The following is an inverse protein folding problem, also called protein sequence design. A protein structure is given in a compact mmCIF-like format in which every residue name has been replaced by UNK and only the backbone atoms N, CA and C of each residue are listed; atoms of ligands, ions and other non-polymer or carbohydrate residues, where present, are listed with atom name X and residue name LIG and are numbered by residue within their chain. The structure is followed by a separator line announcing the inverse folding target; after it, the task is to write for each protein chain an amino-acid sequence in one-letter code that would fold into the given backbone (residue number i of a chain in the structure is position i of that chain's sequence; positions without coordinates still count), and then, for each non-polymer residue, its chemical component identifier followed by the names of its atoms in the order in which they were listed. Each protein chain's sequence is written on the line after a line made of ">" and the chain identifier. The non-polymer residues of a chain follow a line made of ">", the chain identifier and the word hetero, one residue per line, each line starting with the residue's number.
data_IF_268292642417
#
_entry.id   IF_268292642417
#
_cell.length_a   1.000
_cell.length_b   1.000
_cell.length_c   1.000
_cell.angle_alpha   90.00
_cell.angle_beta   90.00
_cell.angle_gamma   90.00
#
_symmetry.space_group_name_H-M   'P 1'
#
loop_
_entity.id
_entity.type
_entity.pdbx_description
1 polymer ?
#
# COMPACT_ATOMS: atom_id res chain seq x y z
N UNK A 1 -89.91 50.71 98.12
CA UNK A 1 -88.78 50.87 98.40
C UNK A 1 -87.54 49.66 99.09
N UNK A 2 -88.06 48.43 98.60
CA UNK A 2 -87.95 47.36 99.31
C UNK A 2 -86.88 46.22 99.06
N UNK A 3 -86.58 46.67 98.04
CA UNK A 3 -85.61 45.21 96.59
C UNK A 3 -84.31 45.70 97.10
N UNK A 4 -83.91 47.24 96.76
CA UNK A 4 -82.90 47.50 97.53
C UNK A 4 -81.80 47.39 98.30
N UNK A 5 -83.12 47.44 99.60
CA UNK A 5 -82.31 46.83 100.77
C UNK A 5 -81.81 46.01 101.32
N UNK A 6 -82.71 44.81 100.35
CA UNK A 6 -82.72 43.46 101.48
C UNK A 6 -81.43 42.79 100.29
N UNK A 7 -81.11 43.06 99.10
CA UNK A 7 -80.19 42.98 98.59
C UNK A 7 -78.57 43.02 99.43
N UNK A 8 -79.01 44.44 99.51
CA UNK A 8 -77.79 45.19 100.43
C UNK A 8 -77.38 44.33 101.73
N UNK A 9 -78.49 43.89 102.85
CA UNK A 9 -78.50 43.17 103.69
C UNK A 9 -77.85 41.89 103.53
N UNK A 10 -78.52 41.42 102.55
CA UNK A 10 -78.06 39.56 102.27
C UNK A 10 -76.60 39.86 101.93
N UNK A 11 -75.80 40.86 101.24
CA UNK A 11 -74.53 40.54 100.64
C UNK A 11 -73.39 40.60 101.55
N UNK A 12 -74.20 42.01 102.82
CA UNK A 12 -73.29 42.36 103.60
C UNK A 12 -73.23 40.95 105.13
N UNK A 13 -74.48 40.12 105.07
CA UNK A 13 -73.96 38.76 105.50
C UNK A 13 -73.39 37.81 104.90
N UNK A 14 -73.14 37.50 103.79
CA UNK A 14 -72.77 37.11 102.91
C UNK A 14 -70.64 36.85 103.17
N UNK A 15 -70.50 38.43 102.77
CA UNK A 15 -69.32 39.25 103.35
C UNK A 15 -69.04 38.89 104.74
N UNK A 16 -69.55 39.09 105.50
CA UNK A 16 -68.90 39.30 106.68
C UNK A 16 -68.62 37.54 107.51
N UNK A 17 -69.68 36.44 106.66
CA UNK A 17 -69.90 34.98 106.82
C UNK A 17 -68.14 34.47 105.90
N UNK A 18 -68.39 35.39 104.91
CA UNK A 18 -67.12 34.95 104.15
C UNK A 18 -65.91 35.46 104.70
N UNK A 19 -65.67 36.60 105.08
CA UNK A 19 -64.60 37.32 106.17
C UNK A 19 -64.13 36.19 107.19
N UNK A 20 -64.82 36.34 107.80
CA UNK A 20 -64.91 35.11 109.15
C UNK A 20 -64.16 33.88 108.66
N UNK A 21 -64.84 33.44 107.91
CA UNK A 21 -64.25 31.54 107.08
C UNK A 21 -62.85 32.09 106.85
N UNK A 22 -62.82 32.95 105.52
CA UNK A 22 -61.01 33.04 105.49
C UNK A 22 -60.19 33.49 106.49
N UNK A 23 -60.47 33.92 107.32
CA UNK A 23 -59.98 34.22 108.93
C UNK A 23 -59.29 35.98 107.92
N UNK A 24 -60.02 37.14 107.81
CA UNK A 24 -59.79 38.18 107.05
C UNK A 24 -60.84 39.15 107.44
N UNK A 25 -60.75 40.46 107.64
CA UNK A 25 -61.77 41.46 107.70
C UNK A 25 -62.13 41.68 106.75
N UNK A 26 -63.78 42.06 106.54
CA UNK A 26 -64.67 42.09 105.11
C UNK A 26 -64.11 43.13 104.27
N UNK A 27 -63.13 44.19 104.95
CA UNK A 27 -62.46 45.29 103.97
C UNK A 27 -61.49 44.84 103.30
N UNK A 28 -60.52 43.88 104.13
CA UNK A 28 -59.52 42.97 102.66
C UNK A 28 -59.85 42.25 102.34
N UNK A 29 -61.09 40.84 102.41
CA UNK A 29 -61.70 40.30 101.56
C UNK A 29 -62.09 41.24 100.19
N UNK A 30 -62.74 42.37 100.36
CA UNK A 30 -63.70 43.30 99.90
C UNK A 30 -62.34 43.97 98.79
N UNK A 31 -60.88 44.41 99.58
CA UNK A 31 -59.95 44.83 98.70
C UNK A 31 -59.49 43.91 97.66
N UNK A 32 -59.28 42.27 97.88
CA UNK A 32 -59.21 41.07 96.99
C UNK A 32 -59.81 40.85 96.03
N UNK A 33 -61.27 40.54 96.24
CA UNK A 33 -62.16 40.52 95.58
C UNK A 33 -62.52 41.80 94.11
N UNK A 34 -61.98 42.90 95.06
CA UNK A 34 -61.81 44.38 93.63
C UNK A 34 -60.42 43.94 93.11
N UNK A 35 -59.33 43.36 94.15
CA UNK A 35 -58.31 43.46 92.83
C UNK A 35 -58.28 42.20 92.08
N UNK A 36 -59.23 41.04 92.48
CA UNK A 36 -59.24 39.98 91.57
C UNK A 36 -59.92 40.24 90.24
N UNK A 37 -61.12 40.79 90.47
CA UNK A 37 -61.75 41.91 89.52
C UNK A 37 -61.16 42.68 88.58
N UNK A 38 -60.02 43.31 88.95
CA UNK A 38 -59.47 44.37 88.28
C UNK A 38 -58.92 43.52 87.43
N UNK A 39 -57.72 42.73 88.24
CA UNK A 39 -56.89 42.09 87.38
C UNK A 39 -57.55 41.23 86.13
N UNK A 40 -58.83 40.33 86.29
CA UNK A 40 -59.75 39.66 85.30
C UNK A 40 -60.20 40.58 84.36
N UNK A 41 -60.64 41.79 84.69
CA UNK A 41 -60.87 43.09 83.77
C UNK A 41 -59.73 43.65 82.87
N UNK A 42 -58.27 43.78 83.55
CA UNK A 42 -57.21 44.43 82.96
C UNK A 42 -56.75 43.18 81.79
N UNK A 43 -56.68 41.80 82.35
CA UNK A 43 -56.36 40.84 81.43
C UNK A 43 -57.06 40.70 80.03
N UNK A 44 -58.95 40.81 80.55
CA UNK A 44 -59.25 40.50 79.13
C UNK A 44 -59.71 41.33 78.46
N UNK A 45 -59.27 42.79 79.18
CA UNK A 45 -59.18 43.92 77.78
C UNK A 45 -57.81 44.47 77.41
N UNK A 46 -56.66 44.09 77.58
CA UNK A 46 -55.66 44.36 77.06
C UNK A 46 -55.24 43.03 75.69
N UNK A 47 -55.35 41.89 76.66
CA UNK A 47 -55.51 40.78 75.85
C UNK A 47 -56.50 40.65 74.63
N UNK A 48 -57.52 40.75 74.65
CA UNK A 48 -58.45 41.31 73.56
C UNK A 48 -58.36 42.46 72.41
N UNK A 49 -58.05 43.40 72.95
CA UNK A 49 -57.14 44.42 71.86
C UNK A 49 -56.07 43.92 71.34
N UNK A 50 -55.19 43.31 72.11
CA UNK A 50 -54.13 43.11 70.99
C UNK A 50 -54.34 41.49 70.27
N UNK A 51 -55.29 40.66 70.64
CA UNK A 51 -55.68 39.65 69.41
C UNK A 51 -56.35 40.45 68.21
N UNK A 52 -57.16 41.29 68.78
CA UNK A 52 -58.02 41.78 67.18
C UNK A 52 -56.84 42.49 66.49
N UNK A 53 -55.83 43.29 66.97
CA UNK A 53 -55.11 44.02 66.71
C UNK A 53 -54.23 42.77 65.70
N UNK A 54 -53.98 41.88 66.14
CA UNK A 54 -53.05 40.75 65.37
C UNK A 54 -54.09 40.03 64.39
N UNK A 55 -55.37 39.85 64.81
CA UNK A 55 -56.25 39.24 64.04
C UNK A 55 -56.39 40.59 62.04
N UNK A 56 -56.56 41.46 62.82
CA UNK A 56 -56.42 42.30 61.90
C UNK A 56 -55.21 42.76 61.03
N UNK A 57 -54.27 42.48 61.35
CA UNK A 57 -52.71 42.40 60.63
C UNK A 57 -52.24 41.13 60.34
N UNK A 58 -52.69 39.99 60.70
CA UNK A 58 -52.77 38.93 59.65
C UNK A 58 -53.57 38.93 58.66
N UNK A 59 -55.45 39.40 58.96
CA UNK A 59 -55.87 39.98 57.95
C UNK A 59 -55.44 40.59 56.50
N UNK A 60 -54.69 41.69 57.18
CA UNK A 60 -53.87 42.61 56.24
C UNK A 60 -52.96 42.25 55.51
N UNK A 61 -52.05 40.98 56.04
CA UNK A 61 -51.25 39.89 55.30
C UNK A 61 -51.25 38.85 54.14
N UNK A 62 -52.53 38.40 54.76
CA UNK A 62 -53.28 37.36 53.82
C UNK A 62 -53.60 38.33 52.53
N UNK A 63 -54.61 39.35 52.96
CA UNK A 63 -54.94 40.39 51.64
C UNK A 63 -53.69 40.62 50.85
N UNK A 64 -52.48 40.86 51.78
CA UNK A 64 -51.53 41.92 50.73
C UNK A 64 -50.67 40.33 49.66
N UNK A 65 -51.07 39.29 50.61
CA UNK A 65 -50.51 37.86 49.95
C UNK A 65 -51.29 37.70 48.83
N UNK A 66 -52.73 37.80 48.89
CA UNK A 66 -53.80 37.11 48.04
C UNK A 66 -53.78 38.36 47.18
N UNK A 67 -53.12 39.37 46.96
CA UNK A 67 -52.88 40.75 45.79
C UNK A 67 -51.63 39.99 44.86
N UNK A 68 -50.56 40.06 45.63
CA UNK A 68 -49.48 39.15 45.36
C UNK A 68 -49.32 37.92 44.40
N UNK A 69 -49.95 37.08 45.53
CA UNK A 69 -50.46 35.86 44.11
C UNK A 69 -51.06 35.66 43.35
N UNK A 70 -52.19 37.14 43.20
CA UNK A 70 -52.80 37.30 41.69
C UNK A 70 -51.81 37.77 40.97
N UNK A 71 -51.06 39.13 41.10
CA UNK A 71 -50.10 39.76 40.17
C UNK A 71 -49.17 38.23 39.63
N UNK A 72 -48.51 37.79 40.81
CA UNK A 72 -47.47 37.00 39.87
C UNK A 72 -47.89 35.90 39.03
N UNK A 73 -49.70 35.33 38.72
CA UNK A 73 -50.63 34.26 38.25
C UNK A 73 -50.31 35.35 37.10
N UNK A 74 -51.22 36.63 37.20
CA UNK A 74 -51.10 37.32 35.60
C UNK A 74 -50.15 37.30 35.13
N UNK A 75 -48.88 37.84 35.43
CA UNK A 75 -47.70 37.36 35.09
C UNK A 75 -47.23 36.24 34.74
N UNK A 76 -47.41 34.99 34.93
CA UNK A 76 -46.90 33.55 34.82
C UNK A 76 -48.18 33.21 33.44
N UNK A 77 -49.05 33.95 33.09
CA UNK A 77 -50.18 33.76 32.57
C UNK A 77 -49.94 34.59 31.11
N UNK A 78 -49.23 35.71 31.23
CA UNK A 78 -48.90 36.83 30.62
C UNK A 78 -47.76 35.72 29.61
N UNK A 79 -46.39 35.69 30.76
CA UNK A 79 -45.04 35.14 30.09
C UNK A 79 -45.52 33.99 29.60
N UNK A 80 -46.37 33.06 29.85
CA UNK A 80 -46.86 31.77 28.58
C UNK A 80 -47.39 31.98 27.89
N UNK A 81 -48.17 33.04 27.73
CA UNK A 81 -48.95 33.33 26.37
C UNK A 81 -48.40 33.90 25.63
N UNK A 82 -46.91 34.87 26.02
CA UNK A 82 -46.39 35.48 24.84
C UNK A 82 -44.74 34.36 24.91
N UNK A 83 -44.19 33.63 25.51
CA UNK A 83 -43.81 32.08 25.21
C UNK A 83 -44.43 31.36 24.10
N UNK A 84 -45.88 31.16 24.06
CA UNK A 84 -46.32 30.42 23.42
C UNK A 84 -46.98 30.88 22.39
N UNK A 85 -46.47 32.16 22.01
CA UNK A 85 -47.05 32.72 20.59
C UNK A 85 -45.59 33.10 20.02
N UNK A 86 -44.82 33.20 20.89
CA UNK A 86 -43.01 32.68 19.95
C UNK A 86 -42.87 31.43 19.65
N UNK A 87 -42.98 30.71 19.89
CA UNK A 87 -42.49 29.15 19.88
C UNK A 87 -44.25 28.45 20.14
N UNK A 88 -44.80 28.12 19.31
CA UNK A 88 -46.24 27.48 19.77
C UNK A 88 -45.71 26.09 19.71
N UNK A 89 -46.48 24.68 20.59
CA UNK A 89 -45.66 23.47 21.18
C UNK A 89 -45.44 23.18 19.80
N UNK A 90 -46.09 23.27 18.73
CA UNK A 90 -46.14 22.60 17.44
C UNK A 90 -45.33 23.52 16.41
N UNK A 91 -44.45 24.35 17.09
CA UNK A 91 -43.40 25.18 15.88
C UNK A 91 -42.86 24.00 15.39
N UNK A 92 -42.63 24.20 14.05
CA UNK A 92 -41.63 23.19 13.77
C UNK A 92 -40.37 24.06 12.82
N UNK A 93 -39.29 23.18 12.39
CA UNK A 93 -38.24 24.47 11.87
C UNK A 93 -37.85 23.70 10.65
N UNK A 94 -38.83 23.81 9.60
CA UNK A 94 -38.61 23.01 8.38
C UNK A 94 -37.78 23.27 7.73
N UNK A 95 -36.54 24.56 7.54
CA UNK A 95 -35.78 24.47 6.86
C UNK A 95 -34.47 23.97 7.41
N UNK A 96 -35.07 22.85 8.88
CA UNK A 96 -33.96 22.52 8.82
C UNK A 96 -34.18 20.71 8.79
N UNK A 97 -35.64 20.66 8.69
CA UNK A 97 -36.01 19.47 8.15
C UNK A 97 -35.50 19.59 6.48
N UNK A 98 -35.87 19.96 5.94
CA UNK A 98 -35.34 20.43 4.87
C UNK A 98 -33.51 20.06 4.39
N UNK A 99 -33.16 20.98 5.11
CA UNK A 99 -31.57 20.73 5.15
C UNK A 99 -30.92 19.27 5.51
N UNK A 100 -31.49 18.74 6.21
CA UNK A 100 -31.30 17.47 7.09
C UNK A 100 -31.78 16.21 6.00
N UNK A 101 -32.81 16.67 5.55
CA UNK A 101 -33.44 15.65 4.12
C UNK A 101 -32.12 16.04 2.85
N UNK A 102 -32.09 17.15 2.41
CA UNK A 102 -30.42 17.00 1.31
C UNK A 102 -29.35 16.89 2.21
N UNK A 103 -28.81 16.67 3.09
CA UNK A 103 -27.75 16.29 3.81
C UNK A 103 -27.69 14.55 3.58
N UNK A 104 -29.12 13.77 3.88
CA UNK A 104 -29.33 12.70 3.90
C UNK A 104 -29.13 12.19 2.36
N UNK A 105 -29.80 12.69 1.68
CA UNK A 105 -29.41 12.53 -0.17
C UNK A 105 -28.18 12.77 -0.50
N UNK A 106 -27.43 14.02 -0.06
CA UNK A 106 -25.95 13.93 -0.43
C UNK A 106 -24.72 12.93 0.15
N UNK A 107 -25.33 12.08 1.34
CA UNK A 107 -25.12 11.15 2.02
C UNK A 107 -25.13 9.72 1.24
N UNK A 108 -25.80 9.73 0.89
CA UNK A 108 -26.50 8.23 -0.30
C UNK A 108 -25.85 8.19 -1.24
N UNK A 109 -25.73 9.85 -1.73
CA UNK A 109 -25.24 10.13 -3.57
C UNK A 109 -23.70 9.50 -3.21
N UNK A 110 -22.95 9.93 -1.94
CA UNK A 110 -21.65 9.69 -1.59
C UNK A 110 -21.27 8.60 -1.11
N UNK A 111 -22.20 7.32 -0.94
CA UNK A 111 -21.89 6.00 -0.61
C UNK A 111 -22.11 5.70 -1.94
N UNK A 112 -22.97 6.02 -2.82
CA UNK A 112 -22.98 5.11 -4.17
C UNK A 112 -21.60 5.53 -4.86
N UNK A 113 -21.46 6.86 -4.98
CA UNK A 113 -19.69 7.25 -5.38
C UNK A 113 -18.53 6.24 -4.73
N UNK A 114 -18.91 6.29 -3.82
CA UNK A 114 -18.09 5.64 -3.00
C UNK A 114 -17.72 4.05 -3.23
N UNK A 115 -18.53 3.53 -3.27
CA UNK A 115 -18.89 2.24 -3.68
C UNK A 115 -18.34 1.54 -5.36
N UNK A 116 -18.92 2.48 -5.67
CA UNK A 116 -18.78 2.43 -7.63
C UNK A 116 -17.14 2.74 -7.36
N UNK A 117 -16.46 3.72 -6.60
CA UNK A 117 -15.07 4.07 -6.46
C UNK A 117 -14.08 2.50 -6.39
N UNK A 118 -14.32 2.22 -5.35
CA UNK A 118 -14.15 0.67 -4.87
C UNK A 118 -14.00 -0.14 -5.59
N UNK A 119 -15.52 -0.55 -6.13
CA UNK A 119 -15.33 -1.63 -7.72
C UNK A 119 -14.57 -1.48 -8.77
N UNK A 120 -14.37 -0.22 -9.13
CA UNK A 120 -13.59 -0.10 -10.27
C UNK A 120 -12.21 0.04 -9.67
N UNK A 121 -11.82 0.05 -8.62
CA UNK A 121 -10.10 -0.25 -7.89
C UNK A 121 -10.14 -1.70 -7.73
N UNK A 122 -10.57 -2.11 -7.36
CA UNK A 122 -10.98 -3.83 -7.23
C UNK A 122 -10.67 -4.57 -8.42
N UNK A 123 -11.46 -4.07 -9.61
CA UNK A 123 -11.41 -4.30 -10.90
C UNK A 123 -10.00 -4.19 -11.80
N UNK A 124 -9.39 -2.81 -11.02
CA UNK A 124 -8.04 -2.54 -11.82
C UNK A 124 -6.81 -3.36 -11.30
N UNK A 125 -6.75 -3.76 -9.63
CA UNK A 125 -6.29 -4.50 -9.25
C UNK A 125 -6.09 -5.70 -9.86
N UNK A 126 -7.54 -6.37 -10.28
CA UNK A 126 -7.31 -7.84 -10.79
C UNK A 126 -6.93 -7.82 -12.08
N UNK A 127 -7.22 -6.57 -13.06
CA UNK A 127 -6.81 -6.62 -14.78
C UNK A 127 -5.05 -6.38 -14.43
N UNK A 128 -4.86 -5.81 -13.31
CA UNK A 128 -3.30 -5.62 -13.12
C UNK A 128 -2.26 -7.28 -12.63
N UNK A 129 -3.10 -7.51 -11.73
CA UNK A 129 -2.86 -9.26 -11.42
C UNK A 129 -2.69 -9.84 -12.77
N UNK A 130 -3.67 -10.11 -13.48
CA UNK A 130 -4.20 -10.85 -14.53
C UNK A 130 -2.46 -10.44 -15.52
N UNK A 131 -2.82 -9.32 -15.71
CA UNK A 131 -1.31 -8.73 -16.78
C UNK A 131 -0.12 -9.12 -16.35
N UNK A 132 -0.08 -9.36 -15.25
CA UNK A 132 1.54 -9.64 -14.46
C UNK A 132 1.42 -10.82 -14.76
N UNK A 133 0.45 -11.57 -14.46
CA UNK A 133 0.48 -13.64 -14.29
C UNK A 133 0.84 -13.55 -16.15
N UNK A 134 0.19 -12.97 -17.29
CA UNK A 134 0.35 -12.89 -18.77
C UNK A 134 1.70 -12.77 -19.22
N UNK A 135 2.05 -11.42 -18.50
CA UNK A 135 3.56 -11.40 -18.76
C UNK A 135 4.82 -11.95 -18.35
N UNK A 136 4.43 -12.77 -17.35
CA UNK A 136 5.03 -13.98 -17.05
C UNK A 136 5.41 -14.86 -17.92
N UNK A 137 4.04 -15.03 -18.27
CA UNK A 137 4.11 -16.46 -19.05
C UNK A 137 4.29 -15.94 -20.29
N UNK A 138 4.31 -15.04 -20.81
CA UNK A 138 5.08 -14.74 -22.20
C UNK A 138 6.64 -14.87 -21.86
N UNK A 139 6.97 -14.30 -21.08
CA UNK A 139 8.31 -14.26 -20.51
C UNK A 139 9.41 -15.60 -20.20
N UNK A 140 8.77 -16.48 -19.97
CA UNK A 140 8.59 -17.83 -19.98
C UNK A 140 8.77 -18.45 -21.16
N UNK A 141 8.19 -18.28 -21.65
CA UNK A 141 7.88 -19.06 -23.43
C UNK A 141 9.09 -18.34 -24.18
N UNK A 142 9.07 -16.98 -24.08
CA UNK A 142 10.58 -16.34 -24.97
C UNK A 142 11.46 -17.02 -23.98
N UNK A 143 11.81 -17.15 -22.79
CA UNK A 143 13.01 -17.70 -22.13
C UNK A 143 13.30 -19.18 -22.97
N UNK A 144 12.56 -20.09 -22.93
CA UNK A 144 12.33 -21.27 -23.46
C UNK A 144 12.86 -21.19 -24.74
N UNK A 145 12.07 -20.41 -25.99
CA UNK A 145 12.19 -20.61 -27.09
C UNK A 145 13.77 -19.66 -27.29
N UNK A 146 14.04 -19.01 -26.46
CA UNK A 146 15.74 -18.23 -26.36
C UNK A 146 16.68 -19.43 -26.54
N UNK A 147 16.52 -20.20 -25.59
CA UNK A 147 17.41 -21.43 -25.16
C UNK A 147 17.75 -22.50 -26.38
N UNK A 148 16.01 -22.97 -26.52
CA UNK A 148 15.71 -23.81 -27.57
C UNK A 148 16.58 -23.43 -28.95
N UNK A 149 16.46 -21.95 -29.08
CA UNK A 149 17.05 -21.79 -30.33
C UNK A 149 19.16 -21.65 -30.08
N UNK A 150 19.38 -21.30 -29.12
CA UNK A 150 20.51 -21.24 -28.53
C UNK A 150 21.38 -23.08 -28.98
N UNK A 151 20.40 -23.83 -28.25
CA UNK A 151 20.93 -25.23 -28.66
C UNK A 151 21.14 -25.01 -29.85
N UNK A 152 20.01 -25.27 -30.48
CA UNK A 152 20.11 -25.76 -31.81
C UNK A 152 21.20 -24.97 -32.93
N UNK A 153 21.68 -23.26 -32.40
CA UNK A 153 23.07 -22.80 -33.23
C UNK A 153 24.16 -23.28 -32.94
N UNK A 154 24.18 -24.01 -31.88
CA UNK A 154 25.54 -24.35 -31.02
C UNK A 154 25.46 -25.90 -31.82
N UNK A 155 24.32 -26.49 -32.09
CA UNK A 155 24.60 -28.00 -33.14
C UNK A 155 24.69 -27.65 -33.84
N UNK A 156 24.05 -26.68 -35.06
CA UNK A 156 24.23 -26.10 -36.32
C UNK A 156 25.80 -25.73 -36.28
N UNK A 157 26.41 -25.11 -35.66
CA UNK A 157 28.05 -24.90 -35.25
C UNK A 157 28.79 -25.74 -35.30
N UNK A 158 28.55 -26.71 -34.20
CA UNK A 158 29.56 -28.33 -33.71
C UNK A 158 29.54 -28.96 -36.04
N UNK A 159 28.04 -28.89 -36.20
CA UNK A 159 27.96 -29.60 -37.48
C UNK A 159 28.72 -29.45 -38.51
N UNK A 160 28.41 -27.64 -38.82
CA UNK A 160 29.38 -26.77 -39.68
C UNK A 160 31.18 -27.49 -39.88
N UNK A 161 31.22 -27.00 -38.32
CA UNK A 161 32.99 -27.15 -38.07
C UNK A 161 33.36 -28.60 -38.20
N UNK A 162 32.95 -29.85 -38.01
CA UNK A 162 32.93 -31.25 -38.09
C UNK A 162 32.73 -30.99 -40.06
N UNK A 163 31.77 -30.55 -40.63
CA UNK A 163 31.97 -30.73 -42.61
C UNK A 163 33.02 -30.16 -42.94
N UNK A 164 33.74 -28.63 -42.47
CA UNK A 164 35.12 -28.16 -42.74
C UNK A 164 36.06 -29.01 -42.17
N UNK A 165 36.17 -29.39 -41.13
CA UNK A 165 37.35 -30.59 -40.82
C UNK A 165 37.10 -31.74 -42.15
N UNK A 166 36.25 -31.86 -41.98
CA UNK A 166 36.40 -33.10 -43.22
C UNK A 166 36.61 -33.03 -44.33
N UNK A 167 36.38 -31.74 -45.26
CA UNK A 167 36.38 -31.27 -46.57
C UNK A 167 37.76 -31.22 -46.31
N UNK A 168 38.38 -30.82 -45.61
CA UNK A 168 40.11 -29.95 -44.89
C UNK A 168 40.62 -31.68 -45.00
N UNK A 169 40.19 -32.36 -44.41
CA UNK A 169 40.94 -33.56 -44.22
C UNK A 169 40.89 -34.06 -46.05
N UNK A 170 39.79 -34.47 -46.88
CA UNK A 170 39.59 -34.46 -48.34
C UNK A 170 40.42 -34.37 -48.91
N UNK A 171 40.26 -32.59 -48.57
CA UNK A 171 41.73 -31.97 -49.80
C UNK A 171 42.90 -31.93 -49.30
N UNK A 172 43.10 -32.34 -48.20
CA UNK A 172 44.45 -32.88 -47.94
C UNK A 172 45.14 -34.41 -48.86
N UNK A 173 44.61 -35.47 -48.44
CA UNK A 173 44.36 -36.48 -48.77
C UNK A 173 44.21 -36.25 -50.43
N UNK A 174 43.61 -35.51 -51.53
CA UNK A 174 43.71 -35.20 -52.41
C UNK A 174 45.22 -34.73 -53.00
N UNK A 175 45.41 -33.59 -52.17
CA UNK A 175 46.76 -32.52 -52.60
C UNK A 175 48.14 -33.85 -52.34
N UNK A 176 47.92 -34.61 -51.06
CA UNK A 176 49.19 -35.86 -51.19
C UNK A 176 48.82 -36.75 -52.65
N UNK A 177 47.97 -37.26 -53.05
CA UNK A 177 48.10 -37.63 -53.74
C UNK A 177 48.12 -37.14 -55.48
N UNK A 178 47.66 -35.80 -55.74
CA UNK A 178 48.07 -35.11 -56.53
C UNK A 178 49.58 -34.97 -56.55
N UNK A 179 50.09 -34.47 -55.58
CA UNK A 179 51.99 -34.38 -55.58
C UNK A 179 52.75 -35.56 -55.60
N UNK A 180 52.34 -36.75 -55.48
CA UNK A 180 52.74 -38.08 -55.38
C UNK A 180 52.64 -38.31 -57.34
N UNK A 181 51.53 -38.07 -57.73
CA UNK A 181 51.28 -38.32 -59.43
C UNK A 181 52.47 -37.10 -60.05
N UNK A 182 52.25 -36.09 -59.55
CA UNK A 182 52.92 -34.77 -60.40
C UNK A 182 54.42 -35.17 -60.32
N UNK A 183 55.18 -36.02 -59.67
CA UNK A 183 56.47 -36.26 -58.66
C UNK A 183 56.40 -37.53 -60.16
N UNK A 184 55.81 -38.46 -60.21
CA UNK A 184 55.73 -39.82 -60.93
C UNK A 184 55.76 -39.23 -62.46
N UNK A 185 54.67 -38.36 -62.75
CA UNK A 185 54.84 -37.52 -63.83
C UNK A 185 56.11 -37.11 -64.70
N UNK A 186 56.70 -36.18 -63.67
CA UNK A 186 57.83 -35.81 -64.45
C UNK A 186 59.07 -36.83 -64.52
N UNK A 187 59.07 -37.64 -62.93
CA UNK A 187 60.16 -38.83 -63.55
C UNK A 187 59.70 -39.75 -64.72
N UNK A 188 58.53 -40.01 -64.83
CA UNK A 188 58.78 -40.48 -66.49
C UNK A 188 58.81 -39.61 -67.55
N UNK A 189 58.33 -38.46 -67.90
CA UNK A 189 58.82 -37.23 -68.52
C UNK A 189 60.50 -37.37 -68.51
N UNK A 190 61.19 -37.40 -67.47
CA UNK A 190 62.07 -37.34 -67.83
C UNK A 190 63.22 -39.07 -67.74
N UNK A 191 62.43 -40.03 -68.02
CA UNK A 191 62.60 -41.26 -68.28
C UNK A 191 63.36 -42.00 -66.88
N UNK A 192 62.96 -41.56 -65.45
CA UNK A 192 63.87 -41.70 -64.27
C UNK A 192 62.73 -42.78 -63.49
N UNK A 193 63.45 -44.19 -63.32
CA UNK A 193 62.88 -45.00 -62.82
C UNK A 193 62.97 -44.85 -61.26
N UNK A 194 63.92 -44.67 -61.02
CA UNK A 194 64.94 -44.63 -59.52
C UNK A 194 65.88 -43.17 -59.25
N UNK A 195 65.70 -42.76 -58.09
CA UNK A 195 66.49 -41.30 -57.93
C UNK A 195 66.77 -41.41 -56.64
N UNK A 196 68.13 -40.83 -56.52
CA UNK A 196 68.72 -40.58 -55.01
C UNK A 196 67.95 -39.63 -54.13
N UNK A 197 67.47 -39.78 -53.23
CA UNK A 197 66.97 -38.76 -52.18
C UNK A 197 68.17 -37.55 -52.26
N UNK A 198 67.49 -36.13 -52.04
CA UNK A 198 68.95 -35.09 -52.20
C UNK A 198 69.44 -35.37 -50.27
N UNK A 199 68.84 -35.47 -49.29
CA UNK A 199 68.96 -35.19 -47.91
C UNK A 199 69.22 -36.47 -47.55
N UNK A 200 69.00 -37.60 -48.01
CA UNK A 200 69.63 -38.55 -47.31
C UNK A 200 70.27 -39.66 -48.06
N UNK A 201 70.14 -39.22 -49.23
CA UNK A 201 71.26 -40.48 -50.52
C UNK A 201 70.73 -41.40 -50.56
N UNK A 202 69.68 -42.08 -50.19
CA UNK A 202 69.26 -43.34 -50.19
C UNK A 202 68.50 -43.23 -51.52
N UNK A 203 68.47 -44.51 -52.32
CA UNK A 203 68.11 -44.94 -53.55
C UNK A 203 66.17 -45.16 -53.32
N UNK A 204 65.41 -44.01 -54.19
CA UNK A 204 64.14 -44.19 -54.30
C UNK A 204 63.37 -44.67 -55.47
N UNK A 205 62.37 -45.97 -55.48
CA UNK A 205 61.33 -45.95 -56.33
C UNK A 205 60.75 -45.21 -56.49
N UNK A 206 60.64 -44.04 -57.64
CA UNK A 206 59.52 -43.03 -57.44
C UNK A 206 58.34 -43.35 -58.17
N UNK A 207 58.14 -44.24 -59.29
CA UNK A 207 56.89 -44.95 -59.62
C UNK A 207 55.98 -45.84 -58.31
N UNK A 208 56.51 -46.16 -57.02
CA UNK A 208 56.00 -46.78 -55.91
C UNK A 208 55.69 -45.92 -54.78
N UNK A 209 55.84 -44.78 -54.73
CA UNK A 209 56.01 -44.03 -53.78
C UNK A 209 54.04 -43.68 -53.42
N UNK A 210 53.73 -43.63 -51.83
CA UNK A 210 52.67 -43.64 -51.64
C UNK A 210 52.16 -42.66 -51.06
N UNK A 211 53.48 -41.62 -50.79
CA UNK A 211 53.32 -40.35 -50.40
C UNK A 211 54.32 -39.40 -50.88
N UNK A 212 54.53 -37.63 -51.13
CA UNK A 212 55.16 -37.53 -51.41
C UNK A 212 56.39 -36.92 -50.44
N UNK A 213 57.34 -38.17 -50.12
CA UNK A 213 58.26 -38.08 -48.91
C UNK A 213 59.56 -39.39 -49.12
N UNK A 214 60.51 -39.28 -48.75
CA UNK A 214 61.50 -40.35 -48.87
C UNK A 214 60.72 -41.06 -47.49
N UNK A 215 60.86 -42.70 -48.06
CA UNK A 215 60.63 -43.64 -46.99
C UNK A 215 61.81 -44.44 -46.29
N UNK A 216 62.72 -43.15 -46.20
CA UNK A 216 63.99 -43.27 -45.59
C UNK A 216 64.65 -41.87 -44.26
N UNK A 217 64.19 -41.37 -44.70
CA UNK A 217 64.34 -39.70 -43.99
C UNK A 217 63.30 -38.93 -43.94
N UNK A 218 62.07 -38.95 -43.97
CA UNK A 218 60.79 -38.42 -44.43
C UNK A 218 60.75 -37.11 -44.63
N UNK A 219 62.06 -37.00 -45.67
CA UNK A 219 62.27 -35.73 -46.20
C UNK A 219 60.94 -35.12 -47.51
N UNK A 220 60.17 -34.35 -47.19
CA UNK A 220 59.40 -34.06 -48.67
C UNK A 220 59.80 -33.71 -49.75
N UNK A 221 59.29 -34.85 -50.81
CA UNK A 221 59.64 -34.19 -52.30
C UNK A 221 58.78 -33.08 -52.93
N UNK A 222 59.70 -32.24 -54.21
CA UNK A 222 59.37 -31.02 -54.70
C UNK A 222 59.26 -31.10 -56.00
N UNK A 223 60.19 -32.27 -56.46
CA UNK A 223 60.77 -32.06 -58.31
C UNK A 223 61.22 -33.29 -58.05
N UNK A 224 62.05 -33.88 -59.20
CA UNK A 224 62.76 -34.51 -60.21
C UNK A 224 63.82 -33.68 -60.88
N UNK A 225 65.30 -34.06 -60.62
CA UNK A 225 66.34 -34.01 -60.86
C UNK A 225 66.89 -35.02 -62.10
N UNK A 226 66.62 -34.84 -63.19
CA UNK A 226 67.53 -36.02 -64.01
C UNK A 226 68.97 -35.73 -64.20
N UNK A 227 69.52 -36.71 -64.73
CA UNK A 227 71.13 -37.01 -64.84
C UNK A 227 71.37 -35.68 -65.37
N UNK A 228 72.47 -34.93 -65.18
CA UNK A 228 73.35 -34.21 -66.07
C UNK A 228 75.00 -34.34 -66.11
N UNK A 229 74.80 -34.71 -67.75
CA UNK A 229 75.92 -35.64 -68.23
C UNK A 229 76.24 -37.51 -67.74
N UNK A 230 77.00 -37.49 -68.48
CA UNK A 230 77.60 -39.30 -68.60
C UNK A 230 77.90 -40.19 -67.46
N UNK A 231 77.49 -39.48 -66.24
CA UNK A 231 78.42 -39.83 -64.68
C UNK A 231 76.83 -39.44 -63.63
N UNK A 232 76.23 -38.93 -64.21
CA UNK A 232 75.30 -38.07 -63.12
C UNK A 232 74.09 -39.36 -62.61
N UNK A 233 73.47 -39.52 -61.59
CA UNK A 233 72.62 -40.42 -61.15
C UNK A 233 71.40 -39.24 -60.81
N UNK A 234 70.37 -39.46 -61.12
CA UNK A 234 68.66 -38.97 -61.08
C UNK A 234 68.64 -38.15 -59.52
N UNK A 235 68.36 -37.67 -58.67
CA UNK A 235 67.98 -36.75 -57.66
C UNK A 235 66.28 -36.74 -57.67
N UNK A 236 65.81 -36.65 -55.90
CA UNK A 236 64.78 -36.57 -55.73
C UNK A 236 65.16 -34.72 -55.12
N UNK A 237 64.69 -34.23 -55.18
CA UNK A 237 64.47 -32.66 -54.77
C UNK A 237 63.51 -32.49 -53.48
N UNK A 238 64.19 -32.17 -52.31
CA UNK A 238 63.43 -31.91 -51.39
C UNK A 238 63.56 -30.49 -50.51
N UNK A 239 62.26 -30.54 -50.24
CA UNK A 239 61.84 -29.00 -49.73
C UNK A 239 59.96 -28.58 -49.47
N UNK A 240 59.73 -27.87 -49.19
CA UNK A 240 58.54 -27.43 -49.11
C UNK A 240 58.14 -26.83 -50.41
N UNK A 241 56.83 -27.56 -51.30
CA UNK A 241 56.35 -27.55 -52.35
C UNK A 241 55.25 -26.39 -51.81
N UNK A 242 55.47 -25.10 -52.31
CA UNK A 242 54.45 -24.29 -52.23
C UNK A 242 52.98 -24.60 -52.11
N UNK A 243 52.04 -24.77 -51.59
CA UNK A 243 50.95 -25.32 -51.80
C UNK A 243 50.53 -24.36 -52.97
N UNK A 244 49.86 -24.75 -53.81
CA UNK A 244 49.59 -24.26 -54.99
C UNK A 244 48.31 -23.17 -53.98
N UNK A 245 48.53 -21.96 -54.46
CA UNK A 245 47.32 -20.70 -54.26
C UNK A 245 46.53 -20.76 -55.40
N UNK A 246 45.49 -21.31 -55.38
CA UNK A 246 43.76 -21.60 -55.93
C UNK A 246 44.01 -20.06 -55.63
N UNK A 247 44.01 -19.44 -56.65
CA UNK A 247 43.46 -17.98 -56.80
C UNK A 247 42.01 -17.25 -56.26
N UNK A 248 42.36 -17.48 -54.72
CA UNK A 248 41.08 -16.58 -54.24
C UNK A 248 41.46 -15.64 -53.71
N UNK A 249 41.81 -14.52 -54.34
CA UNK A 249 41.91 -13.29 -53.92
C UNK A 249 40.40 -12.69 -54.18
N UNK A 250 40.19 -12.10 -52.44
CA UNK A 250 38.49 -11.54 -52.33
C UNK A 250 38.01 -12.49 -51.31
N UNK A 251 37.76 -11.78 -50.22
CA UNK A 251 37.22 -12.17 -48.85
C UNK A 251 37.89 -11.88 -47.46
N UNK A 252 38.39 -10.94 -47.35
CA UNK A 252 38.44 -10.35 -46.09
C UNK A 252 37.33 -10.69 -44.79
N UNK A 253 37.49 -11.70 -44.24
CA UNK A 253 36.36 -12.14 -43.34
C UNK A 253 37.30 -11.15 -42.13
N UNK A 254 35.78 -10.54 -41.80
CA UNK A 254 36.05 -9.41 -40.83
C UNK A 254 36.60 -10.36 -39.32
N UNK A 255 37.72 -9.87 -38.71
CA UNK A 255 38.28 -10.18 -37.80
C UNK A 255 36.95 -10.02 -36.53
N UNK A 256 37.03 -11.62 -35.67
CA UNK A 256 35.81 -11.60 -34.48
C UNK A 256 35.70 -10.47 -33.55
N UNK A 257 36.92 -9.50 -33.60
CA UNK A 257 36.88 -8.86 -32.59
C UNK A 257 36.59 -7.12 -33.06
N UNK A 258 36.06 -7.10 -34.17
CA UNK A 258 35.30 -6.31 -34.76
C UNK A 258 33.69 -6.41 -34.86
N UNK A 259 33.25 -7.27 -34.52
CA UNK A 259 31.83 -8.06 -34.70
C UNK A 259 31.57 -7.87 -33.45
N UNK A 260 32.42 -8.09 -32.27
CA UNK A 260 32.32 -7.47 -30.62
C UNK A 260 32.11 -6.16 -30.49
N UNK A 261 32.70 -5.94 -30.83
CA UNK A 261 32.95 -3.98 -30.61
C UNK A 261 31.57 -3.66 -31.21
N UNK A 262 31.41 -3.60 -32.05
CA UNK A 262 29.97 -3.14 -32.88
C UNK A 262 28.75 -3.63 -32.44
N UNK A 263 28.81 -4.86 -31.18
CA UNK A 263 27.80 -5.29 -30.46
C UNK A 263 27.65 -4.27 -28.79
N UNK A 264 29.15 -3.84 -28.68
CA UNK A 264 29.10 -3.15 -27.30
C UNK A 264 28.89 -1.87 -27.91
N UNK A 265 28.72 -1.04 -29.23
CA UNK A 265 28.38 0.41 -29.74
C UNK A 265 26.70 0.26 -29.42
N UNK A 266 26.33 -1.01 -29.80
CA UNK A 266 24.58 -0.66 -29.86
C UNK A 266 23.61 -0.95 -28.59
N UNK A 267 24.83 -1.27 -27.10
CA UNK A 267 24.15 -1.47 -26.57
C UNK A 267 24.51 -0.48 -25.51
N UNK A 268 24.90 0.44 -25.74
CA UNK A 268 25.99 1.36 -24.88
C UNK A 268 24.78 2.95 -24.91
N UNK A 269 23.79 3.13 -25.90
CA UNK A 269 23.29 4.41 -26.55
C UNK A 269 21.93 4.24 -25.84
N UNK A 270 21.41 3.34 -25.03
CA UNK A 270 19.87 3.63 -24.69
C UNK A 270 19.99 3.42 -22.84
N UNK A 271 21.09 3.81 -22.19
CA UNK A 271 20.98 4.20 -20.29
C UNK A 271 21.25 6.04 -20.33
N UNK A 272 20.98 6.51 -21.04
CA UNK A 272 20.72 8.24 -21.11
C UNK A 272 19.62 8.47 -21.22
N UNK A 273 18.67 8.54 -20.81
CA UNK A 273 17.38 9.38 -20.59
C UNK A 273 16.12 9.00 -19.22
#
# INVERSE_FOLDING_TARGET
>A
MSGEQALGDDLDEWLDERADELGTDRERLLARLVAAQRLALSETDGGLAELSTLESRVSAVEDDLDEKIADVRERVIQIKRETDAKAPADHGHPELADRLETLRAEIDTLRAEYDDLRDSHDGLRQDLDAGFENYELVLDDLDSDTTDLAAKADTLARVALGLRERIASLEGESAVQRAVADLQREANRAGVSSAQCRNCGSSVHVGLLGAPACPHCEATFDGVEPARGFFGSPKLTTGERPALTDGTDGGSTPRSDEVAQTADDLFAEDDDD
#
